data_IF_690328480520
#
_entry.id   IF_690328480520
#
_cell.length_a   1.000
_cell.length_b   1.000
_cell.length_c   1.000
_cell.angle_alpha   90.00
_cell.angle_beta   90.00
_cell.angle_gamma   90.00
#
_symmetry.space_group_name_H-M   'P 1'
#
loop_
_entity.id
_entity.type
_entity.pdbx_description
1 polymer ?
#
# COMPACT_ATOMS: atom_id res chain seq x y z
N UNK A 1 -35.69 -18.81 8.00
CA UNK A 1 -34.27 -18.42 8.97
C UNK A 1 -33.34 -19.38 8.79
N UNK A 2 -32.85 -19.45 7.46
CA UNK A 2 -31.14 -20.38 7.71
C UNK A 2 -30.05 -19.61 6.72
N UNK A 3 -30.35 -18.51 5.86
CA UNK A 3 -29.77 -16.90 5.66
C UNK A 3 -28.85 -16.20 6.24
N UNK A 4 -29.39 -16.35 7.45
CA UNK A 4 -28.44 -15.27 8.69
C UNK A 4 -27.48 -16.41 8.89
N UNK A 5 -27.61 -17.84 9.19
CA UNK A 5 -26.45 -18.57 9.43
C UNK A 5 -25.62 -18.65 8.78
N UNK A 6 -25.53 -18.88 7.02
CA UNK A 6 -24.80 -18.94 6.58
C UNK A 6 -24.04 -17.74 5.81
N UNK A 7 -24.37 -16.35 6.19
CA UNK A 7 -23.50 -15.21 6.36
C UNK A 7 -22.98 -14.81 7.33
N UNK A 8 -23.15 -15.82 8.78
CA UNK A 8 -22.53 -15.52 9.59
C UNK A 8 -21.18 -16.49 10.01
N UNK A 9 -21.27 -17.12 9.22
CA UNK A 9 -19.75 -18.30 9.03
C UNK A 9 -19.11 -17.96 7.92
N UNK A 10 -19.57 -16.55 6.97
CA UNK A 10 -18.42 -16.35 5.89
C UNK A 10 -17.65 -15.28 6.55
N UNK A 11 -18.35 -14.67 7.72
CA UNK A 11 -17.43 -14.04 8.44
C UNK A 11 -16.48 -14.13 9.78
N UNK A 12 -16.92 -15.50 9.90
CA UNK A 12 -16.22 -16.13 10.70
C UNK A 12 -14.73 -16.91 9.97
N UNK A 13 -15.22 -16.90 9.13
CA UNK A 13 -13.87 -17.43 7.78
C UNK A 13 -13.19 -16.66 7.38
N UNK A 14 -13.48 -14.88 7.26
CA UNK A 14 -12.51 -13.89 6.99
C UNK A 14 -11.97 -13.76 7.69
N UNK A 15 -11.18 -15.00 8.23
CA UNK A 15 -9.51 -14.42 8.46
C UNK A 15 -8.70 -13.26 8.77
N UNK A 16 -7.86 -13.49 10.34
CA UNK A 16 -7.68 -12.48 11.09
C UNK A 16 -6.41 -12.22 10.39
N UNK A 17 -6.41 -11.03 9.40
CA UNK A 17 -5.66 -10.03 9.09
C UNK A 17 -6.75 -8.78 9.46
N UNK A 18 -5.90 -8.22 10.52
CA UNK A 18 -5.86 -6.70 11.54
C UNK A 18 -5.18 -5.68 10.19
N UNK A 19 -6.46 -5.63 9.20
CA UNK A 19 -6.14 -4.55 8.60
C UNK A 19 -5.93 -2.90 9.49
N UNK A 20 -4.89 -3.01 9.92
CA UNK A 20 -4.68 -1.81 10.61
C UNK A 20 -4.52 -0.55 9.90
N UNK A 21 -5.48 0.18 9.88
CA UNK A 21 -5.18 1.36 9.24
C UNK A 21 -5.03 2.47 10.13
N UNK A 22 -3.95 3.34 9.76
CA UNK A 22 -3.00 4.19 10.37
C UNK A 22 -3.69 5.64 9.85
N UNK A 23 -4.16 6.65 10.38
CA UNK A 23 -4.05 7.91 10.38
C UNK A 23 -3.37 8.81 10.80
N UNK A 24 -2.42 9.73 10.07
CA UNK A 24 -1.39 10.30 10.45
C UNK A 24 -2.11 11.65 9.80
N UNK A 25 -1.85 12.98 10.65
CA UNK A 25 -2.16 14.15 10.26
C UNK A 25 -0.62 14.63 9.81
N UNK A 26 -0.41 15.32 8.82
CA UNK A 26 0.71 15.98 8.34
C UNK A 26 0.18 17.38 8.36
N UNK A 27 0.95 18.18 8.82
CA UNK A 27 0.95 20.08 7.91
C UNK A 27 1.69 19.76 6.73
N UNK A 28 1.44 20.99 5.58
CA UNK A 28 1.92 21.18 4.65
C UNK A 28 3.14 20.66 3.93
N UNK A 29 4.14 21.11 4.72
CA UNK A 29 5.91 20.94 4.82
C UNK A 29 5.83 19.71 5.02
N UNK A 30 5.03 19.16 5.85
CA UNK A 30 5.55 17.82 6.49
C UNK A 30 5.15 16.57 4.93
N UNK A 31 3.34 16.94 4.66
CA UNK A 31 3.19 15.91 3.47
C UNK A 31 4.21 16.52 2.20
N UNK A 32 4.65 17.02 2.01
CA UNK A 32 5.37 17.58 0.65
C UNK A 32 6.90 16.68 0.76
N UNK A 33 7.19 17.11 1.68
CA UNK A 33 8.39 16.00 2.69
C UNK A 33 8.35 14.82 2.53
N UNK A 34 7.03 14.12 3.10
CA UNK A 34 6.97 12.43 2.42
C UNK A 34 6.78 12.57 1.39
N UNK A 35 5.72 12.96 0.33
CA UNK A 35 5.81 13.41 -1.20
C UNK A 35 6.92 12.74 -1.64
N UNK A 36 7.85 13.37 -1.67
CA UNK A 36 9.45 13.69 -2.20
C UNK A 36 10.20 12.34 -1.84
N UNK A 37 9.75 11.62 -0.79
CA UNK A 37 10.63 10.80 0.11
C UNK A 37 9.69 9.50 -0.76
N UNK A 38 9.28 9.36 -0.56
CA UNK A 38 8.36 8.37 -1.40
C UNK A 38 8.38 8.42 -3.03
N UNK A 39 8.32 9.59 -3.51
CA UNK A 39 8.93 9.55 -5.09
C UNK A 39 10.61 9.19 -5.15
N UNK A 40 11.30 9.64 -4.25
CA UNK A 40 12.77 9.23 -4.60
C UNK A 40 12.82 7.26 -4.36
N UNK A 41 11.82 7.36 -3.54
CA UNK A 41 12.08 5.30 -3.10
C UNK A 41 11.48 4.83 -4.02
N UNK A 42 10.47 5.36 -5.29
CA UNK A 42 10.01 4.68 -6.34
C UNK A 42 11.10 4.67 -7.22
N UNK A 43 12.10 5.59 -7.49
CA UNK A 43 12.82 5.56 -8.57
C UNK A 43 14.15 4.67 -8.33
N UNK A 44 14.09 4.48 -6.63
CA UNK A 44 15.21 3.39 -6.56
C UNK A 44 14.66 2.59 -6.60
N UNK A 45 13.44 1.58 -6.20
CA UNK A 45 12.90 0.50 -6.63
C UNK A 45 12.65 0.00 -8.16
N UNK A 46 12.56 1.04 -8.60
CA UNK A 46 12.37 1.05 -10.37
C UNK A 46 13.98 0.92 -11.33
N UNK A 47 14.90 1.73 -10.19
CA UNK A 47 16.11 0.96 -10.58
C UNK A 47 16.88 -0.64 -10.10
N UNK A 48 16.31 -0.76 -9.00
CA UNK A 48 16.60 -2.43 -8.30
C UNK A 48 15.56 -3.36 -8.93
N UNK A 49 14.67 -2.96 -9.79
CA UNK A 49 13.84 -4.10 -10.61
C UNK A 49 14.30 -4.25 -11.55
N UNK A 50 14.88 -3.24 -11.96
CA UNK A 50 15.94 -3.79 -13.50
C UNK A 50 17.07 -4.09 -13.49
N UNK A 51 17.76 -3.99 -12.10
CA UNK A 51 18.72 -5.18 -11.97
C UNK A 51 18.31 -6.14 -11.00
N UNK A 52 17.46 -6.90 -10.66
CA UNK A 52 17.11 -7.79 -10.06
C UNK A 52 17.24 -9.10 -11.07
N UNK A 53 17.79 -10.02 -10.97
CA UNK A 53 17.77 -11.26 -11.70
C UNK A 53 16.84 -12.24 -11.14
N UNK A 54 16.85 -12.30 -9.80
CA UNK A 54 16.03 -13.01 -8.89
C UNK A 54 14.75 -12.87 -9.43
N UNK A 55 13.62 -13.70 -10.08
CA UNK A 55 12.39 -13.58 -10.47
C UNK A 55 11.20 -12.76 -9.21
N UNK A 56 11.82 -14.41 -7.91
CA UNK A 56 10.85 -13.94 -6.91
C UNK A 56 11.25 -12.34 -6.14
N UNK A 57 12.28 -12.38 -5.78
CA UNK A 57 12.50 -10.82 -5.20
C UNK A 57 11.95 -9.82 -6.20
N UNK A 58 12.23 -10.13 -7.82
CA UNK A 58 11.92 -9.06 -8.22
C UNK A 58 10.14 -8.56 -8.13
N UNK A 59 9.46 -9.87 -8.47
CA UNK A 59 8.23 -9.34 -7.71
C UNK A 59 7.72 -8.72 -6.38
N UNK A 60 8.72 -9.36 -5.48
CA UNK A 60 8.48 -7.92 -4.31
C UNK A 60 8.72 -7.10 -4.60
N UNK A 61 9.85 -6.92 -5.14
CA UNK A 61 9.90 -5.34 -5.38
C UNK A 61 8.93 -4.58 -6.08
N UNK A 62 8.14 -5.52 -7.45
CA UNK A 62 7.38 -4.94 -8.20
C UNK A 62 5.89 -4.71 -7.02
N UNK A 63 5.50 -5.51 -6.28
CA UNK A 63 4.38 -5.34 -5.35
C UNK A 63 5.21 -4.20 -4.16
N UNK A 64 6.06 -3.46 -3.69
CA UNK A 64 6.41 -2.54 -2.80
C UNK A 64 6.34 -1.37 -3.93
N UNK A 65 6.76 -1.01 -5.18
CA UNK A 65 6.42 -0.11 -5.91
C UNK A 65 5.11 0.03 -6.30
N UNK A 66 4.33 -0.73 -6.28
CA UNK A 66 2.59 -0.49 -6.52
C UNK A 66 2.13 -0.15 -5.37
N UNK A 67 2.39 -0.43 -4.12
CA UNK A 67 1.72 -0.29 -2.77
C UNK A 67 2.45 1.60 -2.33
N UNK A 68 3.66 1.78 -2.71
CA UNK A 68 3.98 3.21 -2.97
C UNK A 68 3.28 4.35 -3.68
N UNK A 69 3.04 3.83 -4.93
CA UNK A 69 2.48 4.21 -6.31
C UNK A 69 0.67 4.53 -5.54
N UNK A 70 0.13 3.45 -4.98
CA UNK A 70 -1.10 3.81 -4.46
C UNK A 70 -1.70 4.72 -3.42
N UNK A 71 0.09 4.85 -2.45
CA UNK A 71 -0.26 5.87 -1.34
C UNK A 71 0.22 7.33 -1.56
N UNK A 72 0.93 7.54 -2.48
CA UNK A 72 0.97 8.81 -3.49
C UNK A 72 0.26 9.25 -4.41
N UNK A 73 -0.58 8.55 -5.06
CA UNK A 73 -2.15 8.84 -5.03
C UNK A 73 -3.14 9.18 -4.61
N UNK A 74 -3.36 8.43 -3.43
CA UNK A 74 -3.88 9.13 -2.55
C UNK A 74 -3.64 10.65 -1.50
N UNK A 75 -2.29 10.64 -1.76
CA UNK A 75 -2.15 11.72 -1.32
C UNK A 75 -2.18 13.06 -1.97
N UNK A 76 -2.00 13.03 -3.45
CA UNK A 76 -2.31 14.08 -4.13
C UNK A 76 -4.44 13.73 -4.28
N UNK A 77 -4.58 13.08 -4.23
CA UNK A 77 -6.51 12.92 -4.21
C UNK A 77 -7.07 13.74 -2.87
N UNK A 78 -6.29 13.97 -1.50
CA UNK A 78 -6.77 14.74 -0.76
C UNK A 78 -6.37 15.97 -0.57
N UNK A 79 -4.91 16.36 -1.35
CA UNK A 79 -4.40 17.59 -1.79
C UNK A 79 -4.88 18.65 -2.39
N UNK A 80 -6.01 17.87 -3.80
CA UNK A 80 -6.99 18.48 -4.82
C UNK A 80 -8.26 19.07 -4.14
#
# INVERSE_FOLDING_TARGET
MKVIKTVRLLNEIADERITAMIEMRLEDQEAGMVEELLETYLSDLSFEIGRTDEYGFRQELKRKKHMVQDVISRMHERAA
#
